data_IF_324041471915
#
_entry.id   IF_324041471915
#
_cell.length_a   1.000
_cell.length_b   1.000
_cell.length_c   1.000
_cell.angle_alpha   90.00
_cell.angle_beta   90.00
_cell.angle_gamma   90.00
#
_symmetry.space_group_name_H-M   'P 1'
#
loop_
_entity.id
_entity.type
_entity.pdbx_description
1 polymer ?
#
# COMPACT_ATOMS: atom_id res chain seq x y z
N UNK A 1 -51.69 28.74 9.53
CA UNK A 1 -51.23 29.78 8.55
C UNK A 1 -50.07 28.89 7.95
N UNK A 2 -50.36 28.79 6.67
CA UNK A 2 -49.14 28.72 5.82
C UNK A 2 -48.71 27.02 5.69
N UNK A 3 -48.91 26.90 4.73
CA UNK A 3 -49.21 26.03 3.43
C UNK A 3 -47.79 26.09 2.98
N UNK A 4 -47.32 24.39 2.10
CA UNK A 4 -46.64 24.44 0.99
C UNK A 4 -45.82 23.14 0.90
N UNK A 5 -46.05 22.08 0.37
CA UNK A 5 -45.96 21.93 -0.97
C UNK A 5 -44.34 21.54 -1.04
N UNK A 6 -43.56 20.79 -1.26
CA UNK A 6 -43.36 19.56 -2.56
C UNK A 6 -43.50 18.12 -2.30
N UNK A 7 -44.50 17.42 -2.38
CA UNK A 7 -44.32 16.09 -2.45
C UNK A 7 -44.82 15.99 -4.27
N UNK A 8 -44.31 16.22 -4.76
CA UNK A 8 -44.26 15.93 -6.44
C UNK A 8 -43.94 14.47 -6.68
N UNK A 9 -45.24 13.34 -6.84
CA UNK A 9 -45.03 11.89 -7.14
C UNK A 9 -44.81 11.69 -8.60
N UNK A 10 -43.72 11.35 -9.13
CA UNK A 10 -43.76 10.78 -10.28
C UNK A 10 -43.67 9.27 -10.37
N UNK A 11 -44.61 8.71 -10.86
CA UNK A 11 -44.94 7.11 -11.15
C UNK A 11 -43.87 7.06 -12.49
N UNK A 12 -43.41 5.79 -11.93
CA UNK A 12 -43.01 4.83 -13.34
C UNK A 12 -41.76 5.16 -14.15
N UNK A 13 -40.28 4.82 -14.08
CA UNK A 13 -39.48 3.85 -15.24
C UNK A 13 -38.64 3.52 -14.60
N UNK A 14 -38.13 2.15 -15.14
CA UNK A 14 -37.41 0.85 -13.75
C UNK A 14 -35.79 1.59 -14.46
N UNK A 15 -35.30 2.08 -13.23
CA UNK A 15 -34.17 2.52 -12.87
C UNK A 15 -33.42 1.37 -11.74
N UNK A 16 -32.53 0.52 -12.62
CA UNK A 16 -32.41 -0.53 -11.18
C UNK A 16 -31.73 -0.14 -9.66
N UNK A 17 -32.16 -0.80 -8.78
CA UNK A 17 -31.61 -0.82 -7.54
C UNK A 17 -30.13 0.13 -7.62
N UNK A 18 -30.21 1.55 -7.28
CA UNK A 18 -28.88 2.49 -6.47
C UNK A 18 -28.62 1.70 -5.35
N UNK A 19 -26.93 1.49 -5.47
CA UNK A 19 -26.62 0.88 -4.07
C UNK A 19 -26.34 2.52 -3.21
N UNK A 20 -26.93 2.01 -2.10
CA UNK A 20 -27.04 2.93 -0.96
C UNK A 20 -25.32 3.69 -0.88
N UNK A 21 -25.44 4.93 -0.97
CA UNK A 21 -24.08 5.71 -1.31
C UNK A 21 -23.63 6.20 0.44
N UNK A 22 -22.88 5.26 0.78
CA UNK A 22 -22.24 5.35 1.89
C UNK A 22 -22.19 6.89 2.46
N UNK A 23 -22.54 7.08 3.68
CA UNK A 23 -23.33 8.33 4.65
C UNK A 23 -21.91 9.41 4.57
N UNK A 24 -20.51 8.84 4.43
CA UNK A 24 -19.67 9.27 4.60
C UNK A 24 -18.68 9.61 3.58
N UNK A 25 -18.77 11.46 3.46
CA UNK A 25 -17.82 12.11 2.28
C UNK A 25 -16.01 11.39 2.44
N UNK A 26 -15.47 11.07 0.88
CA UNK A 26 -14.26 10.59 0.92
C UNK A 26 -13.89 11.55 2.02
N UNK A 27 -12.28 11.73 2.30
CA UNK A 27 -11.77 12.57 2.63
C UNK A 27 -11.11 13.65 1.23
N UNK A 28 -10.83 14.16 1.19
CA UNK A 28 -10.83 15.26 0.23
C UNK A 28 -9.03 15.31 -0.43
N UNK A 29 -8.54 14.26 0.57
CA UNK A 29 -7.10 14.23 0.26
C UNK A 29 -6.55 12.84 -1.06
N UNK A 30 -6.28 13.37 -1.93
CA UNK A 30 -5.63 12.59 -2.87
C UNK A 30 -4.97 11.05 -2.23
N UNK A 31 -3.75 10.96 -1.57
CA UNK A 31 -3.37 10.53 -0.51
C UNK A 31 -3.81 10.70 0.88
N UNK A 32 -3.61 9.71 1.07
CA UNK A 32 -3.98 9.92 2.93
C UNK A 32 -2.43 9.53 3.49
N UNK A 33 -2.08 10.06 4.32
CA UNK A 33 -0.56 9.99 5.11
C UNK A 33 -0.23 8.28 5.42
N UNK A 34 -1.95 7.37 5.93
CA UNK A 34 -1.66 6.06 6.06
C UNK A 34 -1.16 5.51 5.29
N UNK A 35 -2.36 5.74 3.76
CA UNK A 35 -1.78 5.06 2.38
C UNK A 35 -0.29 5.16 2.50
N UNK A 36 0.47 6.57 2.29
CA UNK A 36 1.94 6.58 1.75
C UNK A 36 2.75 5.89 3.14
N UNK A 37 2.43 6.08 4.27
CA UNK A 37 3.06 5.52 5.33
C UNK A 37 3.00 3.32 4.87
N UNK A 38 2.12 3.25 4.90
CA UNK A 38 1.71 1.86 4.11
C UNK A 38 2.61 1.51 3.54
N UNK A 39 2.48 1.85 1.89
CA UNK A 39 3.60 2.01 1.05
C UNK A 39 5.11 2.05 1.61
N UNK A 40 5.11 2.77 1.82
CA UNK A 40 6.39 3.14 1.99
C UNK A 40 7.30 2.01 3.23
N UNK A 41 6.56 1.49 3.87
CA UNK A 41 7.36 0.13 4.73
C UNK A 41 6.57 -0.58 3.85
N UNK A 42 5.49 -0.88 3.00
CA UNK A 42 5.85 -2.27 2.34
C UNK A 42 6.90 -2.15 1.05
N UNK A 43 7.76 -0.87 0.37
CA UNK A 43 8.15 -0.82 -0.23
C UNK A 43 10.08 -1.65 0.61
N UNK A 44 9.90 -0.66 1.98
CA UNK A 44 11.22 -1.36 2.63
C UNK A 44 11.23 -2.83 2.87
N UNK A 45 10.03 -3.54 2.77
CA UNK A 45 10.51 -5.05 3.27
C UNK A 45 10.68 -5.73 2.11
N UNK A 46 10.12 -5.17 0.86
CA UNK A 46 10.17 -5.64 -0.56
C UNK A 46 11.75 -5.96 -0.37
N UNK A 47 12.23 -4.51 -0.58
CA UNK A 47 13.88 -4.47 -0.59
C UNK A 47 14.32 -5.03 -0.27
N UNK A 48 14.03 -5.35 1.09
CA UNK A 48 15.14 -6.04 2.36
C UNK A 48 15.35 -7.13 1.68
N UNK A 49 14.36 -7.79 1.10
CA UNK A 49 14.52 -8.82 0.37
C UNK A 49 15.16 -8.90 -1.15
N UNK A 50 14.92 -8.10 -1.55
CA UNK A 50 15.81 -8.14 -2.65
C UNK A 50 17.37 -7.62 -2.34
N UNK A 51 17.89 -6.73 -1.60
CA UNK A 51 19.03 -6.99 -0.60
C UNK A 51 19.45 -8.05 -0.82
N UNK A 52 18.50 -8.64 0.79
CA UNK A 52 18.91 -10.13 1.28
C UNK A 52 19.31 -10.78 -0.24
N UNK A 53 18.39 -11.44 -1.11
CA UNK A 53 18.50 -12.14 -2.66
C UNK A 53 20.10 -11.86 -3.42
N UNK A 54 20.23 -10.35 -3.45
CA UNK A 54 21.55 -10.29 -4.24
C UNK A 54 22.77 -10.65 -3.08
N UNK A 55 22.91 -10.48 -1.83
CA UNK A 55 24.12 -10.72 -0.88
C UNK A 55 23.82 -12.64 -0.90
N UNK A 56 22.58 -13.41 -0.83
CA UNK A 56 22.35 -14.68 -0.78
C UNK A 56 22.97 -15.65 -1.94
N UNK A 57 22.27 -14.85 -3.52
CA UNK A 57 23.44 -15.57 -4.67
C UNK A 57 24.63 -15.74 -4.66
N UNK A 58 25.50 -14.10 -4.36
CA UNK A 58 26.99 -14.21 -4.02
C UNK A 58 27.43 -15.43 -3.02
N UNK A 59 26.95 -15.54 -1.85
CA UNK A 59 27.41 -16.49 -0.94
C UNK A 59 27.12 -17.91 -1.63
N UNK A 60 26.51 -18.47 -2.62
CA UNK A 60 26.25 -19.70 -3.07
C UNK A 60 27.61 -19.96 -3.90
N UNK A 61 27.98 -21.60 -3.40
CA UNK A 61 28.87 -22.47 -3.74
C UNK A 61 29.18 -22.32 -5.79
N UNK A 62 27.92 -22.51 -6.56
CA UNK A 62 27.68 -22.49 -7.53
C UNK A 62 27.92 -20.95 -8.51
N UNK A 63 27.97 -19.97 -7.38
CA UNK A 63 27.71 -18.42 -7.77
C UNK A 63 29.52 -18.19 -8.39
N UNK A 64 29.67 -17.71 -10.24
CA UNK A 64 30.83 -17.09 -10.75
C UNK A 64 30.48 -15.76 -10.82
N UNK A 65 31.09 -15.22 -10.13
CA UNK A 65 31.73 -13.16 -10.06
C UNK A 65 31.31 -13.21 -11.63
N UNK A 66 30.64 -12.34 -12.37
CA UNK A 66 30.86 -11.50 -13.47
C UNK A 66 31.87 -11.29 -13.77
N UNK A 67 32.61 -11.50 -15.22
CA UNK A 67 34.02 -10.77 -15.50
C UNK A 67 33.75 -9.06 -16.00
N UNK A 68 34.04 -8.31 -15.69
CA UNK A 68 34.08 -6.85 -15.85
C UNK A 68 35.03 -6.66 -16.95
N UNK A 69 34.69 -6.63 -18.13
CA UNK A 69 35.53 -6.61 -18.92
C UNK A 69 35.11 -4.80 -19.98
N UNK A 70 36.06 -4.01 -19.87
CA UNK A 70 35.48 -2.58 -20.50
C UNK A 70 34.99 -2.90 -21.67
N UNK A 71 35.55 -3.65 -22.85
CA UNK A 71 35.34 -3.55 -23.97
C UNK A 71 34.43 -4.39 -24.24
N UNK A 72 33.75 -5.19 -23.15
CA UNK A 72 32.27 -6.68 -23.55
C UNK A 72 31.13 -5.43 -23.98
N UNK A 73 30.36 -6.03 -24.24
CA UNK A 73 28.86 -5.42 -24.01
C UNK A 73 28.12 -5.48 -22.65
N UNK A 74 27.62 -5.01 -22.13
CA UNK A 74 26.90 -5.07 -20.65
C UNK A 74 26.11 -6.06 -20.57
N UNK A 75 27.08 -7.02 -19.90
CA UNK A 75 26.59 -8.37 -19.76
C UNK A 75 25.54 -8.68 -18.80
N UNK A 76 24.06 -8.15 -19.21
CA UNK A 76 22.79 -7.84 -18.30
C UNK A 76 22.03 -9.32 -17.79
N UNK A 77 23.05 -10.65 -18.00
CA UNK A 77 22.81 -11.98 -18.01
C UNK A 77 23.31 -12.52 -16.63
N UNK A 78 23.26 -11.54 -15.28
CA UNK A 78 24.08 -11.91 -14.46
C UNK A 78 22.70 -12.83 -13.01
N UNK A 79 23.69 -13.50 -12.87
CA UNK A 79 23.03 -14.58 -11.69
C UNK A 79 22.30 -13.73 -10.39
N UNK A 80 22.63 -12.88 -10.17
CA UNK A 80 22.09 -11.57 -9.35
C UNK A 80 21.19 -10.69 -9.79
N UNK A 81 21.01 -10.72 -11.13
CA UNK A 81 19.82 -9.86 -11.58
C UNK A 81 18.56 -10.41 -11.88
N UNK A 82 19.00 -11.89 -11.96
CA UNK A 82 17.93 -13.06 -12.63
C UNK A 82 17.13 -12.78 -11.41
N UNK A 83 17.99 -13.63 -9.43
CA UNK A 83 17.47 -13.49 -8.67
C UNK A 83 16.57 -12.43 -7.90
N UNK A 84 17.29 -10.61 -8.43
CA UNK A 84 16.58 -9.71 -7.98
C UNK A 84 14.98 -10.32 -8.91
N UNK A 85 15.26 -10.41 -10.05
CA UNK A 85 14.28 -10.60 -10.79
C UNK A 85 13.06 -10.90 -11.07
N UNK A 86 13.24 -12.49 -10.42
CA UNK A 86 12.44 -13.12 -10.16
C UNK A 86 11.58 -13.02 -8.78
N UNK A 87 12.45 -12.62 -7.90
CA UNK A 87 11.37 -11.72 -6.43
C UNK A 87 11.23 -10.99 -7.07
N UNK A 88 11.22 -10.23 -7.66
CA UNK A 88 10.77 -8.51 -7.82
C UNK A 88 9.61 -9.24 -8.39
N UNK A 89 9.59 -10.06 -9.36
CA UNK A 89 7.83 -9.98 -10.05
C UNK A 89 7.18 -10.60 -9.81
N UNK A 90 7.33 -11.59 -8.66
CA UNK A 90 6.40 -11.77 -7.69
C UNK A 90 5.78 -11.01 -6.71
N UNK A 91 6.41 -9.44 -5.77
CA UNK A 91 6.47 -8.90 -5.48
C UNK A 91 5.72 -7.58 -5.90
N UNK A 92 5.83 -7.66 -7.28
CA UNK A 92 4.90 -6.70 -7.84
C UNK A 92 3.54 -7.34 -8.08
N UNK A 93 3.44 -8.55 -8.55
CA UNK A 93 2.14 -9.30 -9.05
C UNK A 93 1.40 -9.13 -7.50
N UNK A 94 1.56 -9.55 -6.42
CA UNK A 94 1.39 -9.53 -5.13
C UNK A 94 1.02 -8.07 -4.20
N UNK A 95 2.24 -7.22 -4.73
CA UNK A 95 1.86 -5.92 -4.33
C UNK A 95 0.54 -5.41 -5.06
N UNK A 96 0.38 -5.20 -6.25
CA UNK A 96 -0.63 -5.16 -6.96
C UNK A 96 -2.50 -5.69 -6.24
N UNK A 97 -2.46 -6.80 -5.66
CA UNK A 97 -3.60 -7.20 -5.22
C UNK A 97 -3.69 -6.76 -3.66
N UNK A 98 -2.76 -6.52 -2.92
CA UNK A 98 -2.46 -5.82 -1.75
C UNK A 98 -3.07 -4.58 -2.29
N UNK A 99 -2.80 -3.91 -2.49
CA UNK A 99 -2.36 -2.66 -2.94
C UNK A 99 -4.20 -1.87 -3.39
N UNK A 100 -4.56 -3.09 -4.43
CA UNK A 100 -6.08 -3.11 -4.79
C UNK A 100 -7.18 -3.26 -3.43
N UNK A 101 -6.96 -4.14 -2.29
CA UNK A 101 -7.89 -4.16 -0.96
C UNK A 101 -7.86 -2.76 -1.03
N UNK A 102 -8.47 -1.96 -0.97
CA UNK A 102 -8.94 -0.62 -0.89
C UNK A 102 -10.18 -0.09 0.59
N UNK A 103 -10.42 -0.69 1.68
CA UNK A 103 -11.57 -0.63 2.76
C UNK A 103 -11.30 1.04 3.38
N UNK A 104 -12.34 1.54 3.38
CA UNK A 104 -13.91 1.31 3.25
C UNK A 104 -14.95 1.63 2.08
N UNK A 105 -14.22 2.31 1.24
CA UNK A 105 -14.99 3.14 0.01
C UNK A 105 -14.57 1.95 -1.31
N UNK A 106 -13.78 0.54 -1.19
CA UNK A 106 -13.91 0.17 -2.70
C UNK A 106 -14.11 -1.23 -2.21
N UNK A 107 -14.68 -1.98 -3.01
CA UNK A 107 -15.55 -3.54 -3.07
C UNK A 107 -14.21 -4.31 -2.98
N UNK A 108 -14.06 -6.06 -2.48
CA UNK A 108 -12.89 -6.23 -2.39
C UNK A 108 -12.61 -6.55 -4.04
N UNK A 109 -11.05 -6.62 -4.17
CA UNK A 109 -10.70 -6.80 -5.33
C UNK A 109 -11.44 -8.60 -6.28
N UNK A 110 -11.81 -8.93 -5.45
CA UNK A 110 -12.15 -10.39 -6.15
C UNK A 110 -13.27 -10.26 -6.89
N UNK A 111 -14.14 -9.02 -6.44
CA UNK A 111 -15.17 -9.07 -7.19
C UNK A 111 -15.25 -8.31 -9.13
N UNK A 112 -13.63 -8.29 -9.31
CA UNK A 112 -13.41 -8.12 -10.46
C UNK A 112 -12.65 -9.32 -11.02
N UNK A 113 -13.10 -9.64 -12.04
CA UNK A 113 -12.93 -10.95 -12.61
C UNK A 113 -11.63 -10.64 -13.33
N UNK A 114 -11.30 -9.68 -14.17
CA UNK A 114 -10.45 -9.21 -15.00
C UNK A 114 -9.02 -9.07 -14.27
N UNK A 115 -9.29 -8.22 -12.91
CA UNK A 115 -8.17 -8.18 -12.63
C UNK A 115 -7.55 -9.25 -11.86
N UNK A 116 -8.89 -10.68 -11.59
CA UNK A 116 -8.28 -11.45 -10.72
C UNK A 116 -7.76 -12.22 -11.71
N UNK A 117 -8.36 -12.68 -13.04
CA UNK A 117 -7.73 -13.16 -14.28
C UNK A 117 -6.43 -13.08 -14.52
N UNK A 118 -5.96 -11.59 -14.37
CA UNK A 118 -4.31 -10.97 -14.89
C UNK A 118 -3.51 -11.12 -14.04
N UNK A 119 -4.00 -10.67 -12.49
CA UNK A 119 -3.28 -11.66 -11.42
C UNK A 119 -3.06 -12.90 -11.22
N UNK A 120 -3.66 -13.87 -11.56
CA UNK A 120 -3.69 -15.34 -12.04
C UNK A 120 -2.37 -15.48 -12.86
N UNK A 121 -2.35 -14.87 -14.32
CA UNK A 121 -1.87 -15.52 -15.69
C UNK A 121 -0.43 -14.85 -14.99
N UNK A 122 -0.15 -13.87 -14.84
CA UNK A 122 0.75 -13.10 -13.86
C UNK A 122 1.57 -14.08 -12.88
N UNK A 123 0.94 -14.60 -12.00
CA UNK A 123 1.55 -15.25 -11.04
C UNK A 123 1.71 -16.69 -11.62
N UNK A 124 1.17 -17.57 -12.20
CA UNK A 124 1.58 -18.75 -13.00
C UNK A 124 2.48 -18.40 -13.67
N UNK A 125 2.67 -17.33 -14.76
CA UNK A 125 3.36 -17.06 -15.98
C UNK A 125 5.19 -16.69 -14.47
N UNK A 126 4.88 -15.79 -13.78
CA UNK A 126 6.03 -16.17 -12.81
C UNK A 126 6.73 -16.96 -12.03
N UNK A 127 5.67 -18.20 -11.46
CA UNK A 127 5.61 -19.22 -11.26
C UNK A 127 6.77 -20.18 -11.96
N UNK A 128 6.20 -20.52 -13.73
CA UNK A 128 6.41 -20.75 -14.87
C UNK A 128 8.39 -20.43 -15.08
N UNK A 129 8.21 -19.40 -15.28
CA UNK A 129 9.83 -18.38 -14.76
C UNK A 129 10.84 -18.10 -14.16
N UNK A 130 10.08 -18.78 -12.79
CA UNK A 130 11.07 -19.72 -11.47
C UNK A 130 11.42 -20.91 -11.86
N UNK A 131 10.88 -22.09 -12.26
CA UNK A 131 11.07 -23.38 -12.14
C UNK A 131 11.93 -23.60 -13.99
N UNK A 132 11.33 -22.68 -14.45
CA UNK A 132 11.53 -22.97 -16.04
C UNK A 132 12.48 -21.86 -16.86
N UNK A 133 13.78 -22.18 -15.98
CA UNK A 133 15.09 -20.99 -16.48
C UNK A 133 15.91 -21.13 -18.29
N UNK A 134 14.42 -21.97 -18.25
CA UNK A 134 15.48 -22.75 -20.14
C UNK A 134 14.11 -22.56 -21.09
N UNK A 135 14.71 -22.06 -22.60
CA UNK A 135 14.32 -21.65 -23.49
C UNK A 135 14.03 -19.96 -23.83
N UNK A 136 13.07 -20.04 -24.36
CA UNK A 136 12.77 -18.43 -25.43
C UNK A 136 12.67 -17.39 -24.41
N UNK A 137 11.37 -17.90 -23.00
CA UNK A 137 11.27 -17.11 -22.20
C UNK A 137 11.91 -16.24 -21.22
N UNK A 138 13.32 -17.24 -21.40
CA UNK A 138 14.27 -17.11 -20.27
C UNK A 138 15.48 -16.12 -21.22
N UNK A 139 15.66 -16.48 -22.17
CA UNK A 139 16.48 -15.61 -23.16
C UNK A 139 15.91 -14.29 -23.21
N UNK A 140 14.41 -14.09 -23.63
CA UNK A 140 13.72 -12.95 -23.60
C UNK A 140 13.91 -12.29 -22.01
N UNK A 141 14.13 -12.70 -21.10
CA UNK A 141 14.29 -12.17 -19.49
C UNK A 141 15.43 -12.34 -19.18
N UNK A 142 16.59 -12.60 -19.73
CA UNK A 142 17.68 -12.39 -19.51
C UNK A 142 17.74 -13.47 -18.28
N UNK A 143 17.84 -14.28 -18.00
CA UNK A 143 17.53 -15.60 -16.90
C UNK A 143 18.55 -16.71 -16.98
N UNK A 144 19.57 -16.75 -15.84
CA UNK A 144 20.34 -17.48 -16.04
C UNK A 144 20.27 -19.00 -15.00
N UNK A 145 19.98 -19.85 -15.83
CA UNK A 145 20.13 -21.07 -14.64
C UNK A 145 20.54 -21.19 -13.63
N UNK A 146 19.82 -21.50 -12.94
CA UNK A 146 19.80 -22.30 -10.96
C UNK A 146 19.81 -23.60 -10.83
N UNK A 147 20.93 -24.39 -9.77
CA UNK A 147 20.66 -25.21 -9.36
C UNK A 147 18.63 -25.19 -8.62
N UNK A 148 18.24 -26.17 -8.99
CA UNK A 148 16.75 -26.32 -8.03
C UNK A 148 16.24 -26.32 -6.74
N UNK A 149 17.82 -26.80 -5.85
CA UNK A 149 17.75 -26.47 -4.61
C UNK A 149 17.42 -24.91 -4.70
N UNK A 150 17.93 -23.82 -5.73
CA UNK A 150 18.17 -22.40 -5.62
C UNK A 150 17.00 -21.98 -5.51
N UNK A 151 16.07 -22.66 -6.70
CA UNK A 151 14.79 -22.09 -6.83
C UNK A 151 13.80 -21.92 -5.59
N UNK A 152 13.74 -23.14 -4.78
CA UNK A 152 13.11 -23.98 -4.08
C UNK A 152 12.96 -22.66 -2.56
N UNK A 153 14.45 -22.00 -2.56
CA UNK A 153 14.58 -21.24 -1.70
C UNK A 153 14.29 -19.36 -1.57
N UNK A 154 14.17 -19.36 -3.32
CA UNK A 154 13.63 -18.26 -3.97
C UNK A 154 12.12 -18.01 -3.46
N UNK A 155 11.53 -19.08 -3.71
CA UNK A 155 10.38 -19.44 -3.73
C UNK A 155 9.70 -19.37 -1.96
N UNK A 156 10.38 -20.04 -1.55
CA UNK A 156 9.93 -19.62 0.07
C UNK A 156 10.20 -18.19 0.59
N UNK A 157 11.40 -17.42 0.11
CA UNK A 157 11.13 -16.41 1.02
C UNK A 157 10.47 -15.34 -0.08
N UNK A 158 9.79 -15.35 -1.12
CA UNK A 158 8.82 -14.78 -1.38
C UNK A 158 7.82 -15.68 -1.16
N UNK A 159 7.42 -16.27 -0.58
CA UNK A 159 6.09 -16.95 1.14
C UNK A 159 6.24 -16.07 2.16
N UNK A 160 7.72 -16.50 2.36
CA UNK A 160 7.77 -15.20 3.41
C UNK A 160 7.53 -13.71 3.49
N UNK A 161 8.23 -13.22 2.55
CA UNK A 161 8.18 -11.72 1.85
C UNK A 161 6.40 -11.56 2.04
N UNK A 162 5.63 -12.25 1.41
CA UNK A 162 4.44 -12.07 1.32
C UNK A 162 3.72 -12.52 2.85
N UNK A 163 3.88 -13.25 3.43
CA UNK A 163 3.31 -13.51 4.59
C UNK A 163 3.94 -12.08 6.02
N UNK A 164 4.93 -11.98 6.19
CA UNK A 164 5.52 -10.53 6.52
C UNK A 164 5.11 -8.84 6.20
N UNK A 165 4.67 -9.10 4.50
CA UNK A 165 4.06 -8.06 4.30
C UNK A 165 2.68 -7.83 4.55
N UNK A 166 1.65 -8.91 4.63
CA UNK A 166 0.10 -9.03 5.06
C UNK A 166 0.45 -8.67 6.41
N UNK A 167 1.58 -9.09 7.54
CA UNK A 167 1.44 -9.43 9.17
C UNK A 167 1.77 -7.47 9.21
N UNK A 168 2.42 -6.98 8.63
CA UNK A 168 2.95 -5.82 8.74
C UNK A 168 1.71 -4.81 8.02
N UNK A 169 0.74 -4.65 7.26
CA UNK A 169 -0.07 -4.12 7.13
C UNK A 169 -1.28 -4.26 7.84
N UNK A 170 -1.56 -5.26 8.75
CA UNK A 170 -1.95 -5.71 10.05
C UNK A 170 -1.59 -5.02 11.39
N UNK A 171 -0.33 -5.02 11.22
CA UNK A 171 0.16 -4.15 12.40
C UNK A 171 -0.02 -2.86 12.36
N UNK A 172 0.10 -2.17 10.87
CA UNK A 172 0.07 -0.78 10.78
C UNK A 172 -0.94 -0.07 11.02
N UNK A 173 -2.29 -0.91 10.67
CA UNK A 173 -4.10 -0.62 10.70
C UNK A 173 -4.07 -0.25 12.22
N UNK A 174 -3.21 -1.06 13.29
CA UNK A 174 -3.53 -0.89 14.65
C UNK A 174 -2.47 0.11 15.01
N UNK A 175 -1.69 0.60 14.40
CA UNK A 175 -0.81 1.37 14.94
C UNK A 175 -1.33 2.91 14.44
N UNK A 176 -2.06 3.16 13.61
CA UNK A 176 -2.38 4.22 12.73
C UNK A 176 -3.91 4.49 13.49
N UNK A 177 -4.56 3.25 13.88
CA UNK A 177 -5.75 3.72 14.43
C UNK A 177 -5.33 3.92 16.05
N UNK A 178 -4.21 3.67 16.84
CA UNK A 178 -3.31 4.35 18.08
C UNK A 178 -3.07 6.01 17.42
N UNK A 179 -2.28 6.24 16.35
CA UNK A 179 -1.90 7.76 16.15
C UNK A 179 -2.87 8.57 16.00
N UNK A 180 -4.17 8.00 15.39
CA UNK A 180 -5.31 9.11 14.77
C UNK A 180 -5.86 9.07 16.06
N UNK A 181 -5.81 7.99 17.11
CA UNK A 181 -6.93 8.50 18.91
C UNK A 181 -5.66 9.86 19.14
N UNK A 182 -4.29 9.75 19.14
CA UNK A 182 -3.60 10.31 20.19
C UNK A 182 -3.17 11.53 19.14
N UNK A 183 -3.41 11.78 17.83
CA UNK A 183 -3.85 13.11 17.05
C UNK A 183 -4.74 13.89 17.78
N UNK A 184 -6.15 13.05 17.55
CA UNK A 184 -7.51 13.92 17.74
C UNK A 184 -7.08 14.14 19.22
N UNK A 185 -6.45 13.28 20.30
CA UNK A 185 -6.92 13.94 21.71
C UNK A 185 -5.85 14.99 21.57
N UNK A 186 -4.76 15.14 20.97
CA UNK A 186 -3.91 16.28 20.90
C UNK A 186 -4.45 17.70 20.49
N UNK A 187 -5.28 17.55 19.20
CA UNK A 187 -5.82 18.78 18.54
C UNK A 187 -7.19 18.97 19.20
N UNK A 188 -7.83 18.19 20.20
CA UNK A 188 -8.78 18.38 20.93
C UNK A 188 -8.41 19.06 22.16
N UNK A 189 -7.03 18.89 22.44
CA UNK A 189 -6.45 19.36 23.99
C UNK A 189 -5.88 20.67 23.42
N UNK A 190 -5.05 20.86 21.99
CA UNK A 190 -5.04 22.31 21.52
C UNK A 190 -5.78 23.33 21.58
N UNK A 191 -6.92 22.45 20.79
CA UNK A 191 -8.35 23.50 20.77
C UNK A 191 -8.83 24.09 22.02
N UNK A 192 -9.05 22.88 23.16
CA UNK A 192 -9.58 23.35 24.18
C UNK A 192 -8.93 24.30 25.32
N UNK A 193 -6.98 24.37 25.09
CA UNK A 193 -6.66 24.99 25.83
C UNK A 193 -6.06 26.37 24.89
N UNK A 194 -6.79 26.61 23.79
CA UNK A 194 -6.66 28.01 22.77
C UNK A 194 -8.33 28.45 23.64
N UNK A 195 -9.54 27.75 23.11
CA UNK A 195 -11.09 28.25 24.08
C UNK A 195 -10.43 28.80 25.33
N UNK A 196 -9.67 28.19 26.14
CA UNK A 196 -9.78 28.18 27.48
C UNK A 196 -9.11 29.85 27.76
N UNK A 197 -8.13 30.14 26.78
CA UNK A 197 -6.81 31.22 26.97
C UNK A 197 -8.34 32.31 26.54
N UNK A 198 -8.93 32.32 25.24
CA UNK A 198 -9.98 33.16 25.03
C UNK A 198 -10.83 33.47 25.89
N UNK A 199 -10.97 32.72 26.16
CA UNK A 199 -12.42 33.20 27.50
C UNK A 199 -11.69 33.96 28.81
N UNK A 200 -10.60 33.57 29.48
CA UNK A 200 -9.73 34.41 30.03
C UNK A 200 -9.54 36.04 29.63
N UNK A 201 -9.54 35.88 28.44
CA UNK A 201 -9.43 37.18 27.78
C UNK A 201 -10.39 37.89 27.40
N UNK A 202 -11.57 37.74 27.17
CA UNK A 202 -12.97 38.49 27.43
C UNK A 202 -13.27 38.15 28.89
N UNK A 203 -13.18 37.49 29.75
CA UNK A 203 -13.60 38.07 31.18
C UNK A 203 -12.46 39.07 32.04
N UNK A 204 -11.73 39.23 31.55
CA UNK A 204 -10.28 40.68 31.23
C UNK A 204 -11.20 41.95 30.80
N UNK A 205 -11.42 41.98 29.86
CA UNK A 205 -11.87 42.97 29.06
C UNK A 205 -13.22 43.32 29.72
N UNK A 206 -14.20 42.56 30.58
CA UNK A 206 -15.43 42.45 30.58
C UNK A 206 -15.28 42.92 31.92
N UNK A 207 -14.25 42.60 32.93
CA UNK A 207 -13.91 43.27 34.13
C UNK A 207 -13.61 44.98 33.81
N UNK A 208 -12.51 45.19 33.05
CA UNK A 208 -12.32 46.40 32.48
C UNK A 208 -13.36 46.93 32.46
N UNK A 209 -14.16 46.88 31.56
CA UNK A 209 -15.23 47.59 31.37
C UNK A 209 -16.29 47.92 32.63
N UNK A 210 -16.49 46.99 33.27
CA UNK A 210 -17.07 47.30 34.31
C UNK A 210 -16.82 48.30 35.54
N UNK A 211 -15.39 48.26 36.05
CA UNK A 211 -14.55 49.44 36.90
C UNK A 211 -14.37 50.58 35.71
N UNK A 212 -14.55 51.12 34.78
CA UNK A 212 -14.63 51.76 33.73
C UNK A 212 -16.01 52.61 33.96
N UNK A 213 -17.58 51.85 34.59
CA UNK A 213 -18.19 52.34 34.53
C UNK A 213 -19.19 53.06 35.37
N UNK A 214 -17.89 52.74 36.36
CA UNK A 214 -18.56 53.14 37.94
C UNK A 214 -17.56 54.55 38.54
N UNK A 215 -16.80 55.18 37.90
CA UNK A 215 -16.16 56.13 38.33
C UNK A 215 -16.54 57.37 37.24
#
# INVERSE_FOLDING_TARGET
MATLTYAVSSPAHLHGAHTPIHPRAPTANLVSVKVLVSLIGQVAICGGFQMWAFFYVRSQPWYTPPVIDPDAELNSSNAENSAVFLISSFQYTIGCLVYTTGYPYRKNPITNVWLMASVTILLLFSLYALFTPQGFVADILGLVPFPRSFHVVLFLAVVINTALSFLYESFLAKYLVKFVKALQRFSRRSRRSKRKHANKTYKAIERSMQNDGDA
#
